data_IF_174036944151
#
_entry.id   IF_174036944151
#
_cell.length_a   1.000
_cell.length_b   1.000
_cell.length_c   1.000
_cell.angle_alpha   90.00
_cell.angle_beta   90.00
_cell.angle_gamma   90.00
#
_symmetry.space_group_name_H-M   'P 1'
#
loop_
_entity.id
_entity.type
_entity.pdbx_description
1 polymer ?
#
# COMPACT_ATOMS: atom_id res chain seq x y z
N UNK A 1 17.48 19.28 4.17
CA UNK A 1 18.11 18.23 3.96
C UNK A 1 17.70 16.67 4.29
N UNK A 2 16.57 16.99 5.18
CA UNK A 2 15.44 15.77 5.56
C UNK A 2 14.57 15.61 4.36
N UNK A 3 14.24 16.91 3.96
CA UNK A 3 12.98 16.60 3.27
C UNK A 3 13.61 16.01 1.78
N UNK A 4 14.99 16.36 1.26
CA UNK A 4 15.58 15.69 0.21
C UNK A 4 15.47 14.13 0.48
N UNK A 5 16.12 13.50 1.42
CA UNK A 5 16.49 12.19 1.96
C UNK A 5 14.96 11.80 2.15
N UNK A 6 13.60 12.29 2.34
CA UNK A 6 12.44 11.98 2.12
C UNK A 6 12.05 11.57 1.05
N UNK A 7 12.26 12.49 0.11
CA UNK A 7 11.65 12.74 -1.00
C UNK A 7 12.68 11.19 -1.87
N UNK A 8 14.11 11.23 -1.98
CA UNK A 8 14.78 9.98 -2.47
C UNK A 8 14.18 8.79 -2.51
N UNK A 9 14.00 8.59 -0.78
CA UNK A 9 13.48 7.73 -0.46
C UNK A 9 12.09 6.91 -0.98
N UNK A 10 10.89 7.91 -0.61
CA UNK A 10 9.68 7.62 -1.48
C UNK A 10 9.66 7.36 -2.74
N UNK A 11 10.97 8.42 -3.51
CA UNK A 11 10.75 7.97 -5.23
C UNK A 11 11.40 6.24 -5.23
N UNK A 12 12.65 6.19 -4.63
CA UNK A 12 13.50 4.55 -4.65
C UNK A 12 12.21 3.36 -4.52
N UNK A 13 11.48 3.90 -3.01
CA UNK A 13 10.51 2.56 -2.54
C UNK A 13 9.58 2.78 -3.48
N UNK A 14 9.12 3.68 -4.21
CA UNK A 14 8.04 3.87 -5.15
C UNK A 14 8.73 2.72 -6.59
N UNK A 15 9.36 2.87 -7.13
CA UNK A 15 9.96 2.39 -7.79
C UNK A 15 9.78 1.13 -7.76
N UNK A 16 10.90 0.44 -6.43
CA UNK A 16 10.82 -0.70 -6.22
C UNK A 16 9.63 -1.26 -5.89
N UNK A 17 8.57 -0.98 -5.51
CA UNK A 17 7.22 -1.69 -4.85
C UNK A 17 6.87 -1.84 -6.25
N UNK A 18 7.03 -1.27 -7.11
CA UNK A 18 6.41 -0.92 -8.64
C UNK A 18 6.72 -1.79 -9.28
N UNK A 19 7.98 -2.45 -9.35
CA UNK A 19 8.81 -3.37 -9.98
C UNK A 19 8.29 -4.76 -9.38
N UNK A 20 8.13 -4.79 -7.69
CA UNK A 20 7.84 -5.94 -7.40
C UNK A 20 6.49 -6.26 -7.32
N UNK A 21 5.09 -5.27 -7.50
CA UNK A 21 3.69 -5.49 -8.09
C UNK A 21 3.81 -6.20 -9.42
N UNK A 22 5.02 -5.38 -10.21
CA UNK A 22 4.57 -6.12 -11.63
C UNK A 22 5.33 -7.70 -11.70
N UNK A 23 6.18 -7.86 -11.00
CA UNK A 23 7.01 -9.54 -10.76
C UNK A 23 5.87 -10.30 -9.83
N UNK A 24 5.35 -9.66 -9.22
CA UNK A 24 3.98 -10.72 -8.82
C UNK A 24 2.57 -11.08 -10.02
N UNK A 25 2.48 -9.48 -10.54
CA UNK A 25 1.30 -10.10 -11.27
C UNK A 25 2.17 -11.17 -12.55
N UNK A 26 2.94 -10.63 -13.20
CA UNK A 26 3.66 -11.97 -14.24
C UNK A 26 3.76 -13.02 -13.93
N UNK A 27 4.91 -13.49 -12.98
CA UNK A 27 5.74 -14.83 -12.56
C UNK A 27 5.15 -15.68 -11.07
N UNK A 28 4.11 -14.88 -10.63
CA UNK A 28 3.91 -16.00 -9.57
C UNK A 28 3.59 -17.13 -10.09
N UNK A 29 4.68 -18.18 -9.37
CA UNK A 29 4.06 -19.71 -9.83
C UNK A 29 2.94 -20.35 -8.92
N UNK A 30 2.05 -20.47 -9.47
CA UNK A 30 1.05 -21.66 -9.13
C UNK A 30 0.98 -21.89 -7.34
N UNK A 31 2.01 -22.63 -6.58
CA UNK A 31 2.42 -23.08 -5.45
C UNK A 31 2.11 -21.50 -4.77
N UNK A 32 2.94 -20.62 -5.02
CA UNK A 32 3.01 -19.14 -4.41
C UNK A 32 1.99 -18.41 -4.24
N UNK A 33 0.66 -18.68 -5.39
CA UNK A 33 -0.36 -18.07 -5.65
C UNK A 33 -0.87 -17.15 -4.71
N UNK A 34 -1.26 -17.71 -3.54
CA UNK A 34 -2.03 -17.28 -2.45
C UNK A 34 -1.17 -16.37 -1.65
N UNK A 35 -0.32 -16.64 -1.69
CA UNK A 35 0.75 -15.96 -0.67
C UNK A 35 1.27 -14.38 -1.40
N UNK A 36 0.84 -14.62 -2.64
CA UNK A 36 1.49 -13.65 -3.36
C UNK A 36 0.16 -12.42 -3.62
N UNK A 37 -1.04 -13.35 -3.01
CA UNK A 37 -1.51 -11.75 -2.83
C UNK A 37 -1.67 -11.03 -2.17
N UNK A 38 -1.15 -11.97 -0.89
CA UNK A 38 -0.62 -11.14 0.49
C UNK A 38 0.43 -10.03 0.39
N UNK A 39 1.65 -10.51 -0.58
CA UNK A 39 2.51 -9.56 -0.98
C UNK A 39 2.18 -8.46 -2.01
N UNK A 40 1.00 -8.85 -3.05
CA UNK A 40 0.47 -7.41 -3.87
C UNK A 40 -0.15 -6.57 -3.38
N UNK A 41 -0.80 -6.99 -2.47
CA UNK A 41 -1.70 -6.15 -1.11
C UNK A 41 -0.37 -5.54 -0.46
N UNK A 42 0.46 -5.59 -0.16
CA UNK A 42 1.61 -5.17 0.60
C UNK A 42 2.15 -4.05 0.23
N UNK A 43 2.19 -4.51 -1.08
CA UNK A 43 2.84 -3.67 -2.28
C UNK A 43 2.14 -2.54 -2.61
N UNK A 44 0.73 -3.07 -2.81
CA UNK A 44 -0.09 -1.60 -3.08
C UNK A 44 -0.12 -0.94 -2.17
N UNK A 45 -0.06 -1.15 -0.90
CA UNK A 45 0.13 -0.24 0.41
C UNK A 45 1.14 0.80 1.09
N UNK A 46 2.07 -0.51 0.35
CA UNK A 46 3.39 1.24 0.37
C UNK A 46 3.41 2.05 -0.70
N UNK A 47 3.27 1.60 -1.71
CA UNK A 47 2.94 2.37 -2.94
C UNK A 47 1.83 3.30 -2.38
N UNK A 48 0.97 3.28 -2.11
CA UNK A 48 0.12 4.54 -1.83
C UNK A 48 0.87 5.06 -0.18
N UNK A 49 1.07 4.35 0.86
CA UNK A 49 1.67 5.01 1.77
C UNK A 49 2.77 6.25 1.47
N UNK A 50 3.94 5.32 0.50
CA UNK A 50 4.71 6.58 0.07
C UNK A 50 4.74 7.67 -0.68
N UNK A 51 3.56 7.17 -1.62
CA UNK A 51 2.89 8.26 -2.38
C UNK A 51 2.66 9.40 -1.70
N UNK A 52 1.23 9.15 -0.36
CA UNK A 52 0.68 10.04 0.29
C UNK A 52 2.06 10.79 1.33
N UNK A 53 3.43 9.89 1.80
CA UNK A 53 4.29 10.63 2.31
C UNK A 53 5.20 11.56 1.41
N UNK A 54 5.33 11.32 0.28
CA UNK A 54 5.64 12.17 -0.88
C UNK A 54 5.16 13.32 -1.26
N UNK A 55 3.93 13.70 -0.92
CA UNK A 55 3.08 14.27 -0.96
C UNK A 55 2.99 15.39 0.21
N UNK A 56 3.09 14.80 1.82
CA UNK A 56 2.75 15.36 2.94
C UNK A 56 4.53 15.96 3.24
N UNK A 57 5.56 15.19 2.80
CA UNK A 57 6.70 15.73 3.80
C UNK A 57 7.19 16.17 4.79
N UNK A 58 6.17 15.70 5.56
CA UNK A 58 5.87 15.57 7.82
C UNK A 58 7.03 15.59 8.11
N UNK A 59 7.17 16.68 8.55
CA UNK A 59 8.05 17.26 10.00
C UNK A 59 7.38 17.30 11.34
N UNK A 60 7.87 16.28 12.24
CA UNK A 60 7.10 16.40 13.38
C UNK A 60 8.00 17.41 14.58
N UNK A 61 7.55 18.19 15.54
CA UNK A 61 7.87 19.28 16.01
C UNK A 61 7.21 19.07 17.34
N UNK A 62 8.27 18.99 18.55
CA UNK A 62 7.42 18.42 19.88
C UNK A 62 7.77 20.16 20.06
N UNK A 63 6.60 20.65 20.46
CA UNK A 63 6.31 22.17 21.25
C UNK A 63 5.23 21.98 22.45
N UNK A 64 5.99 22.06 23.18
CA UNK A 64 5.29 21.76 24.89
C UNK A 64 4.31 20.97 24.85
N UNK A 65 2.91 20.83 25.02
CA UNK A 65 1.99 19.95 25.25
C UNK A 65 1.77 19.30 23.76
N UNK A 66 2.10 19.73 22.92
CA UNK A 66 1.75 18.83 21.25
C UNK A 66 2.71 19.03 20.36
N UNK A 67 2.60 17.91 19.87
CA UNK A 67 3.45 17.56 18.57
C UNK A 67 2.88 18.60 17.03
N UNK A 68 3.55 19.18 16.57
CA UNK A 68 3.22 20.03 15.91
C UNK A 68 3.58 19.44 14.35
N UNK A 69 3.10 19.58 13.42
CA UNK A 69 3.06 18.49 12.60
C UNK A 69 3.27 19.89 10.82
N UNK A 70 4.84 20.12 10.79
CA UNK A 70 4.68 20.75 9.77
C UNK A 70 5.02 19.87 7.92
N UNK A 71 4.04 20.41 7.47
CA UNK A 71 3.91 19.83 6.32
C UNK A 71 4.52 20.40 5.01
N UNK A 72 5.79 20.16 4.33
CA UNK A 72 6.37 20.74 3.14
C UNK A 72 6.53 19.99 2.06
N UNK A 73 5.49 19.45 1.88
CA UNK A 73 5.22 18.51 0.73
C UNK A 73 4.28 19.31 -0.20
N UNK A 74 3.64 18.75 -1.35
CA UNK A 74 2.93 19.25 -2.63
C UNK A 74 1.60 19.57 -1.85
N UNK A 75 0.88 18.79 -0.55
CA UNK A 75 -0.33 18.78 -0.02
C UNK A 75 -0.65 20.40 0.33
N UNK A 76 0.35 20.76 0.43
CA UNK A 76 0.46 22.70 1.43
C UNK A 76 0.01 23.25 0.66
N UNK A 77 0.52 23.32 -0.87
CA UNK A 77 0.27 24.20 -1.81
C UNK A 77 -1.00 23.91 -3.03
N UNK A 78 -1.61 22.62 -2.93
CA UNK A 78 -3.07 22.35 -3.31
C UNK A 78 -4.31 22.79 -2.69
N UNK A 79 -3.98 22.23 -1.14
CA UNK A 79 -5.33 22.06 -0.29
C UNK A 79 -5.09 22.36 0.75
N UNK A 80 -3.87 23.19 0.97
CA UNK A 80 -3.29 23.60 2.11
C UNK A 80 -3.60 22.65 3.64
N UNK A 81 -3.78 22.50 4.49
CA UNK A 81 -3.57 21.84 6.32
C UNK A 81 -5.01 20.76 5.68
N UNK A 82 -6.01 21.13 4.88
CA UNK A 82 -7.00 20.26 5.21
C UNK A 82 -6.79 18.84 4.58
N UNK A 83 -6.09 19.05 3.02
CA UNK A 83 -5.42 18.10 2.35
C UNK A 83 -4.39 16.91 2.70
N UNK A 84 -3.66 18.08 3.30
CA UNK A 84 -2.25 17.58 3.83
C UNK A 84 -2.37 16.74 4.81
N UNK A 85 -3.69 16.55 5.93
CA UNK A 85 -4.09 16.29 7.31
C UNK A 85 -4.83 14.88 6.77
N UNK A 86 -5.57 14.88 5.44
CA UNK A 86 -6.40 13.70 4.79
C UNK A 86 -4.82 12.39 4.36
N UNK A 87 -4.08 13.09 3.79
CA UNK A 87 -2.97 12.54 2.99
C UNK A 87 -2.18 11.75 4.19
N UNK A 88 -1.98 12.63 5.53
CA UNK A 88 -0.75 11.80 6.67
C UNK A 88 -2.17 10.76 7.23
N UNK A 89 -3.59 11.27 7.34
CA UNK A 89 -4.35 9.92 7.66
C UNK A 89 -4.21 8.76 6.62
N UNK A 90 -3.74 8.68 5.61
CA UNK A 90 -3.64 7.93 4.42
C UNK A 90 -2.42 7.44 4.48
N UNK A 91 -1.31 8.18 4.67
CA UNK A 91 0.00 7.41 5.36
C UNK A 91 0.00 6.50 6.66
N UNK A 92 -0.50 7.07 7.61
CA UNK A 92 -0.86 6.30 8.50
C UNK A 92 -1.49 5.10 8.56
N UNK A 93 -2.91 5.01 7.67
CA UNK A 93 -3.81 3.75 7.94
C UNK A 93 -2.77 3.28 6.75
N UNK A 94 -2.01 3.53 5.95
CA UNK A 94 -1.02 2.25 5.06
C UNK A 94 0.33 1.47 6.06
N UNK A 95 0.63 2.14 6.88
CA UNK A 95 1.35 1.65 7.76
C UNK A 95 1.18 0.70 8.85
N UNK A 96 0.00 0.78 9.44
CA UNK A 96 -0.78 0.23 9.76
C UNK A 96 -1.24 -0.76 9.22
N UNK A 97 -2.04 -1.26 7.86
CA UNK A 97 -2.08 -2.59 7.28
C UNK A 97 -0.78 -3.13 7.06
N UNK A 98 0.15 -2.44 6.30
CA UNK A 98 1.55 -3.06 5.89
C UNK A 98 1.82 -3.96 6.68
N UNK A 99 1.59 -3.47 8.31
CA UNK A 99 1.87 -4.27 9.47
C UNK A 99 1.72 -5.72 10.21
N UNK A 100 -0.01 -5.14 9.98
CA UNK A 100 -0.75 -6.33 9.65
C UNK A 100 -0.84 -7.32 8.65
N UNK A 101 -0.82 -6.89 7.16
CA UNK A 101 -0.39 -7.87 6.65
C UNK A 101 0.77 -8.53 6.44
N UNK A 102 1.79 -7.98 6.76
CA UNK A 102 3.19 -8.32 7.26
C UNK A 102 2.78 -9.75 8.10
N UNK A 103 1.99 -9.15 9.30
CA UNK A 103 2.44 -10.01 10.18
C UNK A 103 1.19 -11.55 10.09
N UNK A 104 0.50 -11.10 9.10
CA UNK A 104 -0.78 -12.46 8.20
C UNK A 104 -0.15 -12.99 7.22
N UNK A 105 1.43 -12.23 6.79
CA UNK A 105 2.30 -13.39 6.11
C UNK A 105 3.11 -14.38 6.63
N UNK A 106 3.29 -14.25 8.19
CA UNK A 106 3.87 -15.09 9.03
C UNK A 106 2.74 -16.48 9.30
N UNK A 107 1.41 -15.55 9.77
CA UNK A 107 0.67 -16.75 10.21
C UNK A 107 0.10 -17.51 9.00
N UNK A 108 -0.21 -17.21 7.81
CA UNK A 108 -0.36 -17.71 6.39
C UNK A 108 0.88 -18.96 6.15
N UNK A 109 2.21 -18.40 6.49
CA UNK A 109 3.18 -19.56 6.21
C UNK A 109 3.05 -20.47 7.41
N UNK A 110 2.70 -20.18 8.38
CA UNK A 110 2.35 -21.34 9.41
C UNK A 110 1.58 -22.05 9.10
N UNK A 111 0.31 -21.62 8.83
CA UNK A 111 -0.59 -22.51 8.72
C UNK A 111 -0.61 -23.34 7.33
N UNK A 112 0.42 -22.78 6.26
CA UNK A 112 0.81 -23.28 5.22
C UNK A 112 1.87 -24.70 5.06
N UNK A 113 2.51 -24.77 6.25
CA UNK A 113 3.07 -26.05 6.67
C UNK A 113 2.48 -26.84 7.64
N UNK A 114 0.83 -26.43 8.06
CA UNK A 114 0.43 -27.45 9.09
C UNK A 114 -0.45 -28.25 8.16
N UNK A 115 -0.74 -27.11 7.12
CA UNK A 115 -2.20 -28.23 6.23
C UNK A 115 -2.36 -28.51 4.54
N UNK A 116 -2.52 -30.12 4.61
CA UNK A 116 -2.22 -30.01 2.89
C UNK A 116 -4.25 -30.53 3.11
N UNK A 117 -4.22 -30.41 1.74
CA UNK A 117 -5.35 -30.51 1.18
C UNK A 117 -6.85 -29.25 1.58
N UNK A 118 -6.68 -28.20 0.87
CA UNK A 118 -7.55 -28.04 -0.05
C UNK A 118 -7.40 -26.50 -0.75
N UNK A 119 -7.15 -26.08 -1.66
CA UNK A 119 -6.41 -24.69 -2.54
C UNK A 119 -7.51 -23.16 -2.38
N UNK A 120 -8.45 -23.65 -2.90
CA UNK A 120 -9.30 -22.52 -3.59
C UNK A 120 -9.95 -21.89 -2.24
N UNK A 121 -10.53 -22.86 -1.14
CA UNK A 121 -10.88 -21.97 -0.04
C UNK A 121 -9.83 -21.29 0.74
N UNK A 122 -8.73 -21.85 0.75
CA UNK A 122 -8.00 -20.96 1.33
C UNK A 122 -7.59 -19.43 0.27
N UNK A 123 -7.79 -19.27 -0.60
CA UNK A 123 -7.45 -18.23 -1.60
C UNK A 123 -8.51 -17.36 -1.03
N UNK A 124 -9.75 -18.23 -1.30
CA UNK A 124 -11.02 -17.00 -0.62
C UNK A 124 -10.81 -16.14 0.47
N UNK A 125 -10.35 -16.99 1.21
CA UNK A 125 -10.22 -16.74 3.22
C UNK A 125 -9.19 -15.52 3.34
N UNK A 126 -8.01 -15.55 2.12
CA UNK A 126 -6.79 -14.98 2.55
C UNK A 126 -7.68 -13.73 2.14
N UNK A 127 -8.11 -13.53 0.70
CA UNK A 127 -8.06 -12.33 0.36
C UNK A 127 -9.13 -11.40 1.49
N UNK A 128 -10.39 -12.43 1.62
CA UNK A 128 -11.27 -12.22 2.53
C UNK A 128 -10.53 -10.90 3.82
N UNK A 129 -9.54 -12.09 4.51
CA UNK A 129 -8.98 -11.19 5.46
C UNK A 129 -7.70 -9.80 4.98
N UNK A 130 -7.30 -10.10 3.69
CA UNK A 130 -6.75 -8.96 3.17
C UNK A 130 -7.72 -7.46 2.82
N UNK A 131 -8.78 -7.78 2.57
CA UNK A 131 -10.21 -6.61 2.70
C UNK A 131 -10.23 -6.70 3.73
N UNK A 132 -10.30 -7.09 5.12
CA UNK A 132 -11.07 -6.80 6.44
C UNK A 132 -10.19 -6.29 7.39
N UNK A 133 -8.36 -6.26 6.75
CA UNK A 133 -7.67 -5.69 7.37
C UNK A 133 -7.81 -3.96 6.74
N UNK A 134 -7.72 -3.71 5.40
CA UNK A 134 -8.16 -3.22 4.90
C UNK A 134 -9.43 -2.13 5.32
N UNK A 135 -10.32 -2.41 5.32
CA UNK A 135 -11.41 -1.99 5.22
C UNK A 135 -11.88 -1.56 7.10
N UNK A 136 -11.42 -2.34 7.49
CA UNK A 136 -11.74 -2.50 9.15
C UNK A 136 -10.36 -0.40 9.60
N UNK A 137 -9.33 -0.82 9.05
CA UNK A 137 -8.74 0.38 9.93
C UNK A 137 -8.93 1.66 8.63
N UNK A 138 -9.55 1.92 7.38
CA UNK A 138 -10.05 2.74 7.01
C UNK A 138 -10.38 4.22 7.58
N UNK A 139 -11.63 3.45 8.84
CA UNK A 139 -11.65 4.66 9.61
C UNK A 139 -10.07 5.77 10.32
N UNK A 140 -9.40 5.17 10.43
CA UNK A 140 -7.96 6.20 10.49
C UNK A 140 -7.94 7.45 9.74
N UNK A 141 -8.03 7.38 8.23
CA UNK A 141 -7.67 8.37 7.66
C UNK A 141 -8.66 9.57 8.18
N UNK A 142 -9.91 9.90 8.05
CA UNK A 142 -10.83 10.62 8.38
C UNK A 142 -10.32 11.26 10.10
N UNK A 143 -10.00 10.11 10.78
CA UNK A 143 -9.68 10.44 12.29
C UNK A 143 -8.32 11.05 12.77
N UNK A 144 -7.49 10.74 12.29
CA UNK A 144 -6.23 11.55 11.80
C UNK A 144 -6.25 12.95 10.99
N UNK A 145 -7.19 12.94 10.08
CA UNK A 145 -7.55 14.44 9.42
C UNK A 145 -8.03 15.14 10.51
N UNK A 146 -9.33 14.72 11.32
CA UNK A 146 -9.93 15.59 12.30
C UNK A 146 -9.35 16.21 13.02
N UNK A 147 -8.20 14.47 14.16
CA UNK A 147 -6.91 14.99 14.87
C UNK A 147 -5.98 16.30 14.49
N UNK A 148 -6.14 15.77 13.48
CA UNK A 148 -4.68 17.06 12.29
C UNK A 148 -5.21 18.56 12.48
N UNK A 149 -6.64 18.54 11.91
CA UNK A 149 -6.60 19.90 11.51
C UNK A 149 -7.74 20.74 12.37
N UNK A 150 -7.49 20.31 13.68
CA UNK A 150 -7.73 20.82 14.63
C UNK A 150 -7.67 22.26 14.92
N UNK A 151 -8.69 23.56 14.94
CA UNK A 151 -7.65 24.77 15.65
C UNK A 151 -7.39 24.70 16.82
N UNK A 152 -6.30 24.78 16.82
CA UNK A 152 -5.49 25.01 18.03
C UNK A 152 -4.75 26.54 18.44
N UNK A 153 -5.24 26.88 19.59
CA UNK A 153 -3.87 28.50 19.87
C UNK A 153 -2.36 27.60 19.59
N UNK A 154 -2.38 26.59 20.09
CA UNK A 154 -0.71 25.89 20.66
C UNK A 154 0.15 26.10 19.27
N UNK A 155 -0.91 26.02 17.73
CA UNK A 155 -0.53 25.94 16.59
C UNK A 155 -0.06 27.84 16.08
N UNK A 156 -0.85 29.02 16.62
CA UNK A 156 -0.98 30.14 16.55
C UNK A 156 0.48 30.53 17.59
N UNK A 157 0.79 29.94 18.51
CA UNK A 157 1.64 30.21 19.43
C UNK A 157 2.98 29.90 18.75
N UNK A 158 2.92 28.70 18.19
CA UNK A 158 4.27 27.78 17.45
C UNK A 158 4.63 28.87 15.97
N UNK A 159 3.50 29.33 15.08
CA UNK A 159 3.84 30.14 14.09
C UNK A 159 4.91 31.46 15.00
N UNK A 160 3.64 32.38 15.60
CA UNK A 160 4.56 33.52 16.50
C UNK A 160 5.76 33.39 16.86
N UNK A 161 6.43 31.92 17.51
CA UNK A 161 7.34 31.49 18.24
C UNK A 161 8.68 31.50 16.96
N UNK A 162 8.02 30.88 15.96
CA UNK A 162 9.17 30.73 14.96
C UNK A 162 9.33 31.99 13.40
N UNK A 163 8.16 32.72 13.63
CA UNK A 163 8.51 33.62 12.39
C UNK A 163 7.37 33.01 11.17
N UNK A 164 6.89 31.71 11.11
CA UNK A 164 6.33 31.38 10.04
C UNK A 164 4.94 32.03 10.01
N UNK A 165 4.65 32.18 8.46
CA UNK A 165 3.53 33.00 8.68
C UNK A 165 2.36 32.15 7.70
N UNK A 166 1.34 32.55 7.73
CA UNK A 166 0.01 31.41 7.25
C UNK A 166 -0.22 30.48 6.22
N UNK A 167 0.93 30.87 5.02
CA UNK A 167 1.15 30.02 3.98
C UNK A 167 1.56 28.55 4.08
N UNK A 168 2.54 28.13 6.18
CA UNK A 168 2.66 27.22 6.13
C UNK A 168 1.77 26.45 6.06
N UNK A 169 1.15 25.08 6.07
CA UNK A 169 0.05 24.32 6.00
C UNK A 169 0.72 23.48 7.59
N UNK A 170 0.36 23.52 8.98
CA UNK A 170 0.78 23.45 10.27
C UNK A 170 -0.74 22.50 11.17
N UNK A 171 -0.13 20.80 10.87
CA UNK A 171 -1.07 20.19 11.86
C UNK A 171 -0.37 20.14 13.53
N UNK A 172 -1.49 19.63 14.45
CA UNK A 172 -1.07 19.60 15.73
C UNK A 172 -2.20 18.55 16.04
N UNK A 173 -0.84 17.56 16.93
CA UNK A 173 -1.51 16.62 17.77
C UNK A 173 -1.34 16.71 19.18
N UNK A 174 -2.31 17.26 20.29
CA UNK A 174 -2.30 18.10 21.37
C UNK A 174 -2.54 16.71 22.11
N UNK A 175 -1.61 16.67 23.04
CA UNK A 175 -1.72 15.33 24.33
C UNK A 175 -2.00 15.19 25.25
N UNK A 176 -2.93 16.82 25.69
CA UNK A 176 -3.76 16.67 26.88
C UNK A 176 -5.21 16.59 26.04
N UNK A 177 -5.53 16.27 24.70
CA UNK A 177 -6.70 16.11 24.55
C UNK A 177 -7.25 14.74 24.68
N UNK A 178 -7.86 13.97 25.09
CA UNK A 178 -8.28 12.73 24.98
C UNK A 178 -8.26 11.88 23.26
N UNK A 179 -9.17 12.50 22.27
CA UNK A 179 -9.05 11.96 20.91
C UNK A 179 -7.73 11.86 20.31
N UNK A 180 -7.28 12.86 20.53
CA UNK A 180 -5.76 12.76 19.94
C UNK A 180 -4.75 11.66 20.27
N UNK A 181 -4.97 11.77 21.74
CA UNK A 181 -3.76 10.63 21.84
C UNK A 181 -4.81 8.95 21.74
N UNK A 182 -5.64 8.75 21.71
CA UNK A 182 -6.42 7.26 21.33
C UNK A 182 -6.01 7.32 20.44
N UNK A 183 -6.43 8.27 19.13
CA UNK A 183 -5.88 7.84 17.56
C UNK A 183 -4.38 7.86 17.58
N UNK A 184 -3.72 8.22 18.77
CA UNK A 184 -1.91 7.88 17.64
C UNK A 184 -1.80 6.74 19.08
N UNK A 185 -2.31 6.49 20.03
CA UNK A 185 -2.09 5.53 20.42
C UNK A 185 -2.60 4.47 20.03
N UNK A 186 -3.66 3.92 18.66
CA UNK A 186 -4.07 2.87 18.13
C UNK A 186 -2.83 2.89 17.46
N UNK A 187 -2.48 4.06 16.59
CA UNK A 187 -1.05 3.92 15.04
C UNK A 187 -0.38 3.01 16.10
N UNK A 188 0.17 3.51 17.47
CA UNK A 188 1.77 3.03 18.17
C UNK A 188 1.50 1.44 18.34
N UNK A 189 0.28 0.90 18.87
CA UNK A 189 -0.48 -0.23 19.46
C UNK A 189 -0.23 -1.37 17.53
N UNK A 190 -0.78 -0.84 16.52
CA UNK A 190 -0.53 -1.38 15.38
C UNK A 190 0.30 -1.62 15.27
N UNK A 191 1.29 -0.69 15.18
CA UNK A 191 3.00 -1.49 15.60
C UNK A 191 3.07 -2.24 16.66
N UNK A 192 3.20 -2.08 17.41
CA UNK A 192 3.84 -3.02 18.31
C UNK A 192 3.69 -4.29 18.59
N UNK A 193 1.91 -4.37 18.40
CA UNK A 193 1.58 -5.92 18.02
C UNK A 193 1.55 -6.60 17.32
N UNK A 194 1.60 -6.26 16.02
CA UNK A 194 1.93 -7.22 14.80
C UNK A 194 3.44 -7.28 14.91
N UNK A 195 4.42 -6.62 15.13
CA UNK A 195 5.65 -6.77 15.41
C UNK A 195 5.47 -8.39 16.71
N UNK A 196 5.27 -7.76 17.71
CA UNK A 196 5.30 -8.82 18.74
C UNK A 196 4.78 -9.94 18.42
N UNK A 197 3.47 -10.26 17.69
CA UNK A 197 2.97 -11.46 17.13
C UNK A 197 4.23 -12.28 15.82
N UNK A 198 5.01 -11.31 15.22
CA UNK A 198 5.66 -11.75 14.33
C UNK A 198 7.14 -12.72 14.56
N UNK A 199 7.40 -11.92 16.02
CA UNK A 199 8.66 -12.24 16.96
C UNK A 199 7.88 -14.04 17.04
N UNK A 200 6.60 -13.85 17.87
CA UNK A 200 6.10 -15.47 18.34
C UNK A 200 5.84 -16.15 17.26
N UNK A 201 5.22 -15.61 16.20
CA UNK A 201 5.10 -16.98 14.92
C UNK A 201 6.35 -16.75 14.33
N UNK A 202 7.49 -16.09 14.12
CA UNK A 202 8.58 -16.87 13.80
C UNK A 202 9.18 -17.77 14.33
N UNK A 203 9.26 -17.70 15.66
CA UNK A 203 9.61 -18.85 16.52
C UNK A 203 8.93 -20.32 16.53
N UNK A 204 7.66 -20.13 16.38
CA UNK A 204 6.99 -21.46 15.97
C UNK A 204 7.47 -21.80 14.28
N UNK A 205 7.66 -21.08 14.00
CA UNK A 205 7.68 -21.28 12.68
C UNK A 205 9.25 -22.34 12.20
N UNK A 206 10.09 -21.66 13.01
CA UNK A 206 11.17 -22.25 13.18
C UNK A 206 11.10 -23.86 13.65
N UNK A 207 11.05 -23.69 14.69
CA UNK A 207 10.57 -24.86 15.34
C UNK A 207 9.76 -26.31 14.54
N UNK A 208 8.62 -25.61 14.04
CA UNK A 208 8.28 -26.66 12.58
C UNK A 208 8.74 -26.96 11.58
N UNK A 209 9.67 -26.11 11.11
CA UNK A 209 10.31 -26.55 9.61
C UNK A 209 11.53 -27.38 10.44
N UNK A 210 11.93 -27.07 11.50
CA UNK A 210 13.21 -27.84 12.37
C UNK A 210 12.31 -29.58 12.14
N UNK A 211 11.00 -29.72 12.73
CA UNK A 211 10.66 -31.00 12.97
C UNK A 211 9.88 -31.46 11.71
N UNK A 212 10.33 -30.60 10.56
CA UNK A 212 9.97 -31.00 9.34
C UNK A 212 11.53 -31.56 8.41
N UNK A 213 12.20 -30.90 8.97
CA UNK A 213 13.39 -31.28 8.49
C UNK A 213 14.14 -32.67 7.72
N UNK A 214 13.81 -33.20 9.09
CA UNK A 214 14.57 -34.63 9.05
C UNK A 214 13.52 -35.33 8.19
N UNK A 215 12.33 -35.30 7.77
CA UNK A 215 11.54 -35.67 6.28
C UNK A 215 11.80 -35.22 4.99
N UNK A 216 12.62 -34.31 4.55
CA UNK A 216 12.86 -33.12 3.76
C UNK A 216 14.01 -33.61 2.98
N UNK A 217 13.79 -33.67 1.28
CA UNK A 217 14.44 -33.88 0.38
C UNK A 217 15.65 -32.49 0.59
N UNK A 218 16.32 -32.56 -0.09
CA UNK A 218 17.73 -31.49 -0.27
C UNK A 218 17.28 -30.61 -0.80
N UNK A 219 16.50 -30.71 -1.99
CA UNK A 219 15.99 -29.46 -2.85
C UNK A 219 15.23 -28.59 -1.60
N UNK A 220 14.14 -29.70 -1.25
CA UNK A 220 13.03 -28.69 -0.36
C UNK A 220 14.23 -28.00 1.11
N UNK A 221 15.20 -28.51 1.75
CA UNK A 221 16.14 -28.30 2.54
C UNK A 221 16.30 -27.08 2.19
N UNK A 222 16.63 -26.61 0.91
CA UNK A 222 17.54 -25.21 0.40
C UNK A 222 16.33 -24.08 0.04
N UNK A 223 15.08 -24.81 0.03
CA UNK A 223 13.77 -23.60 0.17
C UNK A 223 13.35 -23.32 1.51
N UNK A 224 13.80 -24.06 2.19
CA UNK A 224 13.26 -23.63 3.68
C UNK A 224 14.44 -22.95 4.64
N UNK A 225 15.77 -22.65 3.98
CA UNK A 225 16.76 -22.17 4.21
C UNK A 225 16.48 -20.75 3.77
N UNK A 226 15.98 -20.52 2.44
CA UNK A 226 15.79 -19.51 2.22
C UNK A 226 14.61 -18.91 2.50
N UNK A 227 13.40 -19.45 2.71
CA UNK A 227 12.59 -18.86 3.74
C UNK A 227 12.65 -18.55 5.12
N UNK A 228 13.62 -18.76 5.83
CA UNK A 228 13.95 -18.48 7.03
C UNK A 228 14.91 -17.28 6.91
N UNK A 229 15.73 -17.09 6.04
CA UNK A 229 16.28 -15.60 5.67
C UNK A 229 15.29 -14.33 5.51
N UNK A 230 13.95 -15.02 4.50
CA UNK A 230 12.96 -14.24 4.31
C UNK A 230 12.44 -13.75 5.62
N UNK A 231 12.17 -14.46 6.44
CA UNK A 231 11.41 -14.52 7.86
C UNK A 231 12.28 -13.13 9.00
N UNK A 232 13.47 -13.28 8.77
CA UNK A 232 14.23 -12.55 9.30
C UNK A 232 14.60 -11.36 9.14
N UNK A 233 14.25 -11.23 7.71
CA UNK A 233 14.61 -9.89 6.91
C UNK A 233 13.38 -8.95 6.71
N UNK A 234 12.29 -9.75 6.60
CA UNK A 234 10.85 -8.70 7.05
C UNK A 234 10.73 -8.14 8.25
N UNK A 235 11.10 -9.07 9.17
CA UNK A 235 11.37 -9.00 11.18
C UNK A 235 12.16 -7.79 11.35
N UNK A 236 13.38 -7.90 10.40
CA UNK A 236 13.78 -6.58 10.71
C UNK A 236 13.43 -5.26 9.77
N UNK A 237 12.28 -4.90 9.34
CA UNK A 237 11.82 -4.65 7.99
C UNK A 237 10.80 -3.44 9.01
N UNK A 238 9.79 -4.59 9.64
CA UNK A 238 8.88 -4.55 10.47
C UNK A 238 9.34 -3.53 11.45
N UNK A 239 11.01 -3.62 12.38
CA UNK A 239 11.23 -3.16 13.79
C UNK A 239 11.41 -1.86 13.29
N UNK A 240 11.55 -1.25 11.93
CA UNK A 240 11.62 0.13 11.31
C UNK A 240 10.70 0.92 11.76
N UNK A 241 9.30 0.72 11.94
CA UNK A 241 8.07 1.74 12.03
C UNK A 241 8.39 1.33 13.64
N UNK A 242 8.32 0.13 14.63
CA UNK A 242 8.13 -0.07 15.77
C UNK A 242 9.50 0.95 16.42
N UNK A 243 10.67 0.74 15.69
CA UNK A 243 11.79 1.62 16.23
C UNK A 243 11.21 3.35 16.20
N UNK A 244 10.66 3.63 15.02
CA UNK A 244 10.10 5.00 14.67
C UNK A 244 8.86 5.53 16.08
N UNK A 245 8.07 4.39 16.03
CA UNK A 245 7.19 4.82 17.10
C UNK A 245 7.85 4.91 18.54
N UNK A 246 8.66 4.09 18.69
CA UNK A 246 9.18 4.38 20.09
C UNK A 246 10.03 5.32 20.24
N UNK A 247 10.95 6.02 19.30
CA UNK A 247 11.22 7.12 19.08
C UNK A 247 10.54 8.73 19.26
N UNK A 248 8.97 8.75 18.76
CA UNK A 248 8.34 9.42 19.31
C UNK A 248 7.80 9.49 20.07
N UNK A 249 7.29 8.48 20.76
CA UNK A 249 7.51 8.37 22.51
C UNK A 249 8.33 8.88 22.82
N UNK A 250 9.19 8.60 23.05
CA UNK A 250 11.16 8.91 23.62
C UNK A 250 11.06 10.11 23.77
N UNK A 251 11.17 11.56 22.04
CA UNK A 251 10.59 12.38 22.04
C UNK A 251 9.99 13.06 23.04
N UNK A 252 8.43 12.67 22.97
CA UNK A 252 7.61 13.43 23.53
C UNK A 252 7.95 13.08 24.76
N UNK A 253 8.38 12.14 26.03
CA UNK A 253 8.41 12.18 27.20
C UNK A 253 9.93 12.74 27.63
N UNK A 254 10.95 12.86 26.79
CA UNK A 254 12.16 13.06 26.98
C UNK A 254 11.94 15.15 27.08
N UNK A 255 11.74 15.42 25.19
CA UNK A 255 11.34 16.85 25.79
C UNK A 255 10.59 17.78 26.52
N UNK A 256 9.41 16.79 27.06
CA UNK A 256 8.54 17.42 28.66
C UNK A 256 9.15 17.22 29.39
N UNK A 257 10.30 16.77 30.06
CA UNK A 257 11.00 16.22 31.37
C UNK A 257 12.27 17.32 30.90
N UNK A 258 12.89 17.24 29.89
CA UNK A 258 14.19 17.80 29.46
C UNK A 258 14.48 19.47 28.52
N UNK A 259 13.61 20.24 28.46
CA UNK A 259 13.18 21.07 27.21
C UNK A 259 14.67 21.30 26.42
N UNK A 260 16.02 21.00 26.35
CA UNK A 260 17.07 21.33 25.90
C UNK A 260 17.91 19.97 25.30
N UNK A 261 17.15 18.80 25.32
CA UNK A 261 17.14 17.61 24.93
C UNK A 261 17.59 17.19 23.44
N UNK A 262 18.62 17.08 22.69
CA UNK A 262 18.92 17.69 20.92
C UNK A 262 17.12 16.74 20.28
N UNK A 263 16.24 17.44 19.59
CA UNK A 263 15.44 17.13 19.01
C UNK A 263 15.73 16.00 17.88
N UNK A 264 15.30 14.99 17.91
CA UNK A 264 15.41 13.74 16.70
C UNK A 264 13.86 13.68 16.41
N UNK A 265 12.60 14.01 16.13
CA UNK A 265 11.69 13.98 15.53
C UNK A 265 11.81 14.45 14.46
N UNK A 266 12.41 15.29 13.70
CA UNK A 266 12.92 15.52 12.65
C UNK A 266 12.92 14.17 11.33
N UNK A 267 13.93 13.08 12.41
CA UNK A 267 14.51 11.65 11.58
C UNK A 267 12.71 10.20 11.98
N UNK A 268 11.79 10.91 12.72
CA UNK A 268 10.99 9.64 12.92
C UNK A 268 9.51 9.74 11.77
N UNK A 269 10.01 10.25 11.28
CA UNK A 269 8.69 10.18 9.96
C UNK A 269 9.45 9.29 8.35
N UNK A 270 10.89 9.68 8.32
CA UNK A 270 11.39 8.65 7.80
C UNK A 270 12.05 7.82 7.85
N UNK A 271 12.35 7.44 9.26
CA UNK A 271 12.56 6.02 9.78
C UNK A 271 11.29 5.53 9.66
N UNK A 272 10.18 5.40 10.06
CA UNK A 272 8.95 5.07 9.66
C UNK A 272 8.96 4.25 8.13
N UNK A 273 9.39 5.31 7.79
CA UNK A 273 9.33 5.17 5.71
C UNK A 273 10.19 3.79 5.53
N UNK A 274 10.83 3.70 6.30
CA UNK A 274 11.91 3.01 5.59
C UNK A 274 11.57 1.13 5.66
N UNK A 275 10.73 1.20 6.33
CA UNK A 275 9.86 -0.27 6.29
C UNK A 275 9.45 -0.32 4.90
N UNK A 276 8.46 0.56 4.64
CA UNK A 276 7.90 0.59 3.25
C UNK A 276 8.88 0.57 2.09
N UNK A 277 10.00 1.15 2.08
CA UNK A 277 11.25 0.67 1.51
C UNK A 277 11.57 0.10 1.18
N UNK A 278 12.09 -1.08 2.10
CA UNK A 278 13.07 -2.08 2.38
C UNK A 278 12.24 -2.91 1.99
N UNK A 279 11.17 -3.32 2.48
CA UNK A 279 10.03 -4.14 2.48
C UNK A 279 10.05 -4.36 1.04
N UNK A 280 10.14 -3.76 -0.20
CA UNK A 280 10.42 -4.27 -1.97
C UNK A 280 11.29 -4.87 -2.09
N UNK A 281 12.74 -4.58 -1.64
CA UNK A 281 14.15 -5.00 -2.16
C UNK A 281 14.19 -5.78 -1.52
N UNK A 282 13.90 -6.77 -0.15
CA UNK A 282 13.98 -7.74 0.80
C UNK A 282 13.09 -8.54 0.17
N UNK A 283 11.38 -8.26 -0.43
CA UNK A 283 11.05 -9.52 -1.30
C UNK A 283 11.64 -9.86 -2.93
N UNK A 284 11.84 -8.55 -3.43
CA UNK A 284 12.80 -9.05 -4.69
C UNK A 284 14.24 -9.57 -4.41
N UNK A 285 14.72 -9.46 -3.72
CA UNK A 285 16.17 -10.52 -3.27
C UNK A 285 16.07 -11.43 -3.01
N UNK A 286 14.81 -11.97 -2.42
CA UNK A 286 14.86 -13.17 -1.63
C UNK A 286 14.31 -14.18 -2.06
N UNK A 287 13.25 -13.50 -3.23
CA UNK A 287 12.27 -14.75 -3.73
C UNK A 287 12.82 -14.67 -5.70
N UNK A 288 13.52 -15.64 -5.49
CA UNK A 288 14.31 -16.24 -6.51
C UNK A 288 13.41 -15.81 -8.27
N UNK A 289 11.99 -16.52 -8.29
CA UNK A 289 11.87 -16.14 -9.06
C UNK A 289 11.24 -14.96 -9.23
N UNK A 290 11.56 -13.89 -8.46
CA UNK A 290 10.80 -12.34 -8.66
C UNK A 290 12.66 -11.97 -8.91
N UNK A 291 13.60 -11.98 -7.94
CA UNK A 291 14.86 -11.40 -8.29
C UNK A 291 15.44 -12.43 -9.78
N UNK A 292 15.13 -13.26 -10.39
CA UNK A 292 15.43 -13.81 -11.64
C UNK A 292 15.26 -13.05 -12.74
N UNK A 293 13.84 -12.77 -12.56
CA UNK A 293 13.32 -11.91 -13.58
C UNK A 293 13.63 -10.30 -13.69
N UNK A 294 14.14 -9.72 -12.42
CA UNK A 294 14.43 -8.41 -12.22
C UNK A 294 15.70 -8.63 -13.16
N UNK A 295 16.45 -9.34 -12.31
CA UNK A 295 17.67 -9.21 -13.16
C UNK A 295 17.78 -9.56 -14.75
N UNK A 296 16.66 -10.41 -15.15
CA UNK A 296 16.51 -10.77 -16.69
C UNK A 296 15.97 -9.58 -17.22
N UNK A 297 15.26 -8.53 -16.77
CA UNK A 297 14.72 -7.10 -17.38
C UNK A 297 15.70 -6.13 -17.50
N UNK A 298 16.71 -5.90 -16.23
CA UNK A 298 18.00 -5.02 -15.92
C UNK A 298 19.33 -5.92 -16.99
N UNK A 299 19.68 -6.95 -16.92
CA UNK A 299 20.97 -7.22 -17.50
C UNK A 299 20.19 -7.91 -18.99
N UNK A 300 19.53 -8.92 -19.31
CA UNK A 300 19.49 -9.43 -20.73
C UNK A 300 19.04 -7.76 -21.78
N UNK A 301 18.43 -6.67 -20.87
CA UNK A 301 18.27 -5.37 -22.07
C UNK A 301 20.43 -4.92 -22.23
N UNK A 302 20.84 -5.25 -22.79
CA UNK A 302 21.91 -4.97 -23.58
C UNK A 302 21.05 -4.94 -24.84
N UNK A 303 19.87 -4.63 -25.51
CA UNK A 303 19.36 -4.26 -26.22
C UNK A 303 19.01 -3.09 -26.88
N UNK A 304 19.03 -2.09 -28.00
CA UNK A 304 19.23 -0.82 -27.90
C UNK A 304 17.83 -0.39 -27.59
N UNK A 305 17.92 0.96 -26.74
CA UNK A 305 16.87 1.57 -25.96
C UNK A 305 15.88 2.67 -27.00
N UNK A 306 16.06 2.30 -28.30
CA UNK A 306 15.00 2.73 -29.35
C UNK A 306 13.82 2.01 -29.37
N UNK A 307 13.99 0.30 -28.60
CA UNK A 307 12.63 -0.55 -28.53
C UNK A 307 11.80 0.08 -27.45
N UNK A 308 12.23 -0.41 -26.06
CA UNK A 308 11.40 1.14 -25.36
C UNK A 308 10.64 1.95 -25.15
N UNK A 309 11.14 3.35 -26.11
CA UNK A 309 9.71 4.11 -26.40
C UNK A 309 9.25 3.98 -27.50
N UNK A 310 9.07 2.57 -28.14
CA UNK A 310 8.26 2.19 -29.27
C UNK A 310 6.98 1.08 -28.49
N UNK A 311 7.21 0.74 -27.09
CA UNK A 311 6.32 0.18 -26.14
C UNK A 311 5.12 1.15 -25.62
N UNK A 312 5.39 2.41 -25.49
CA UNK A 312 4.72 3.63 -25.33
C UNK A 312 3.66 4.35 -26.14
N UNK A 313 4.09 3.72 -27.33
CA UNK A 313 3.42 3.78 -28.65
C UNK A 313 2.78 2.88 -29.23
N UNK A 314 2.20 1.42 -28.94
CA UNK A 314 1.78 0.53 -29.45
C UNK A 314 0.78 0.69 -30.78
N UNK A 315 1.43 0.52 -31.99
CA UNK A 315 0.62 0.79 -33.04
C UNK A 315 -0.28 -0.52 -32.95
N UNK A 316 -1.91 -0.59 -33.47
CA UNK A 316 -2.90 -1.39 -33.27
C UNK A 316 -2.58 -3.09 -33.36
N UNK A 317 -1.51 -3.31 -34.48
CA UNK A 317 -1.55 -4.70 -34.78
C UNK A 317 -0.54 -5.08 -33.54
N UNK A 318 0.48 -4.78 -33.25
CA UNK A 318 1.31 -5.68 -31.97
C UNK A 318 0.61 -5.78 -30.71
N UNK A 319 -0.42 -4.94 -30.32
CA UNK A 319 -0.80 -5.38 -28.98
C UNK A 319 -2.17 -6.83 -29.10
N UNK A 320 -2.40 -7.04 -30.32
CA UNK A 320 -3.20 -7.90 -30.30
C UNK A 320 -2.42 -9.57 -30.70
N UNK A 321 -1.36 -9.34 -31.09
CA UNK A 321 -0.28 -10.38 -30.79
C UNK A 321 0.50 -10.98 -29.61
N UNK A 322 0.78 -9.78 -28.74
CA UNK A 322 1.43 -10.01 -27.49
C UNK A 322 0.38 -10.27 -26.73
N UNK A 323 -1.03 -9.96 -26.31
CA UNK A 323 -1.88 -10.06 -25.58
C UNK A 323 -2.57 -11.37 -25.89
N UNK A 324 -2.53 -12.16 -27.15
CA UNK A 324 -2.83 -13.24 -27.60
C UNK A 324 -1.94 -14.14 -27.50
N UNK A 325 -0.46 -13.93 -27.22
CA UNK A 325 0.49 -15.15 -26.67
C UNK A 325 0.27 -15.03 -25.24
N UNK A 326 0.32 -14.30 -23.84
CA UNK A 326 0.13 -13.97 -23.12
C UNK A 326 -0.85 -14.52 -22.32
N UNK A 327 -1.93 -14.86 -23.12
CA UNK A 327 -3.19 -15.44 -22.35
C UNK A 327 -3.41 -17.50 -23.40
N UNK A 328 -2.51 -17.52 -23.52
CA UNK A 328 -2.09 -18.64 -25.14
C UNK A 328 -1.38 -20.26 -24.02
N UNK A 329 -0.98 -19.62 -23.23
CA UNK A 329 -0.26 -20.89 -22.70
C UNK A 329 -0.91 -21.37 -20.96
N UNK A 330 -0.99 -22.38 -20.84
CA UNK A 330 -1.72 -23.19 -20.13
C UNK A 330 -2.96 -23.03 -18.95
N UNK A 331 -3.46 -22.19 -19.10
CA UNK A 331 -4.86 -21.89 -18.44
C UNK A 331 -6.36 -22.62 -19.52
N UNK A 332 -6.82 -23.43 -18.40
CA UNK A 332 -8.16 -23.49 -19.03
C UNK A 332 -9.14 -22.61 -19.23
N UNK A 333 -9.70 -22.71 -20.39
CA UNK A 333 -10.37 -21.16 -21.35
C UNK A 333 -11.19 -20.59 -20.37
N UNK A 334 -12.21 -21.40 -19.28
CA UNK A 334 -12.77 -20.36 -18.52
C UNK A 334 -11.53 -19.38 -17.87
N UNK A 335 -10.66 -20.07 -16.87
CA UNK A 335 -9.73 -19.33 -16.36
C UNK A 335 -9.50 -17.80 -16.80
N UNK A 336 -9.28 -17.69 -18.41
CA UNK A 336 -8.32 -16.76 -18.93
C UNK A 336 -9.48 -15.73 -19.34
N UNK A 337 -10.97 -16.25 -19.44
CA UNK A 337 -12.06 -14.98 -19.51
C UNK A 337 -11.89 -14.26 -17.80
N UNK A 338 -11.62 -15.04 -16.96
CA UNK A 338 -12.04 -14.70 -15.72
C UNK A 338 -10.67 -13.79 -15.33
N UNK A 339 -9.27 -14.03 -15.86
CA UNK A 339 -8.18 -13.43 -15.62
C UNK A 339 -8.34 -12.03 -16.39
N UNK A 340 -8.98 -12.01 -17.78
CA UNK A 340 -9.21 -11.19 -18.65
C UNK A 340 -10.15 -9.99 -18.06
N UNK A 341 -11.37 -10.50 -17.48
CA UNK A 341 -12.02 -9.34 -16.74
C UNK A 341 -11.41 -8.40 -15.45
N UNK A 342 -11.17 -9.19 -14.54
CA UNK A 342 -10.11 -8.54 -13.92
C UNK A 342 -8.94 -7.82 -13.78
N UNK A 343 -8.38 -8.20 -15.24
CA UNK A 343 -7.41 -7.32 -15.27
C UNK A 343 -8.13 -5.78 -16.24
N UNK A 344 -8.69 -5.97 -16.50
CA UNK A 344 -9.78 -4.93 -17.25
C UNK A 344 -10.58 -4.30 -16.04
N UNK A 345 -10.88 -4.68 -14.84
CA UNK A 345 -11.13 -4.07 -13.68
C UNK A 345 -10.16 -3.58 -13.72
N UNK A 346 -9.25 -4.10 -12.88
CA UNK A 346 -7.71 -3.37 -12.78
C UNK A 346 -6.84 -2.01 -13.25
N UNK A 347 -7.26 -2.33 -14.85
CA UNK A 347 -7.21 -1.06 -15.79
C UNK A 347 -7.93 0.10 -15.10
N UNK A 348 -9.32 -0.13 -15.29
CA UNK A 348 -10.32 0.83 -14.87
C UNK A 348 -9.99 0.93 -13.88
N UNK A 349 -9.66 0.54 -12.61
CA UNK A 349 -9.25 1.34 -10.99
C UNK A 349 -8.27 1.83 -11.09
N UNK A 350 -7.18 1.59 -12.07
CA UNK A 350 -6.25 2.69 -12.54
C UNK A 350 -6.45 3.96 -12.94
N UNK A 351 -7.13 3.69 -13.76
CA UNK A 351 -7.56 4.96 -14.77
C UNK A 351 -8.43 5.59 -13.93
N UNK A 352 -9.63 5.40 -13.61
CA UNK A 352 -10.39 5.94 -12.74
C UNK A 352 -9.73 6.74 -11.51
N UNK A 353 -8.60 6.09 -11.41
CA UNK A 353 -7.78 6.55 -9.73
C UNK A 353 -7.12 7.71 -10.67
N UNK A 354 -6.19 8.13 -11.70
CA UNK A 354 -5.59 8.83 -12.48
C UNK A 354 -6.89 10.27 -12.68
N UNK A 355 -8.02 9.64 -13.11
CA UNK A 355 -8.72 10.79 -13.48
C UNK A 355 -9.50 11.73 -12.33
N UNK A 356 -9.46 10.52 -11.25
CA UNK A 356 -10.28 11.02 -10.02
C UNK A 356 -9.34 12.21 -9.32
N UNK A 357 -7.58 11.77 -9.18
CA UNK A 357 -6.46 12.58 -8.95
C UNK A 357 -6.53 13.73 -9.57
N UNK A 358 -6.64 13.86 -11.09
CA UNK A 358 -6.51 14.73 -11.82
C UNK A 358 -7.67 16.10 -12.21
N UNK A 359 -8.85 15.31 -11.60
CA UNK A 359 -10.02 16.11 -11.34
C UNK A 359 -10.81 16.11 -9.98
N UNK A 360 -9.94 16.72 -8.89
CA UNK A 360 -10.42 16.95 -7.57
C UNK A 360 -11.81 17.28 -7.27
N UNK A 361 -12.59 16.83 -7.02
CA UNK A 361 -14.42 17.60 -7.30
C UNK A 361 -14.93 17.65 -5.39
N UNK A 362 -15.43 18.83 -5.87
CA UNK A 362 -15.58 19.62 -4.35
C UNK A 362 -17.17 19.42 -4.56
N UNK A 363 -17.85 19.03 -3.94
CA UNK A 363 -19.92 18.76 -4.12
C UNK A 363 -20.42 19.74 -3.09
N UNK A 364 -20.69 20.88 -3.61
CA UNK A 364 -21.71 22.10 -3.06
C UNK A 364 -23.11 21.76 -3.27
N UNK A 365 -23.81 21.06 -2.62
CA UNK A 365 -25.03 20.46 -2.23
C UNK A 365 -26.00 21.76 -1.75
N UNK A 366 -26.71 22.57 -3.14
CA UNK A 366 -27.94 23.04 -2.66
C UNK A 366 -29.04 23.19 -3.14
N UNK A 367 -30.23 22.92 -2.75
CA UNK A 367 -31.41 22.43 -2.17
C UNK A 367 -32.76 21.77 -3.27
N UNK A 368 -32.11 22.18 -4.81
CA UNK A 368 -32.77 21.59 -5.80
C UNK A 368 -31.49 21.71 -6.36
N UNK A 369 -30.20 21.86 -6.40
CA UNK A 369 -29.02 21.66 -7.75
C UNK A 369 -27.74 21.11 -6.79
N UNK A 370 -26.76 20.51 -7.69
CA UNK A 370 -25.37 20.60 -6.91
C UNK A 370 -24.54 20.94 -8.01
N UNK A 371 -23.64 21.77 -7.36
CA UNK A 371 -22.56 22.33 -8.03
C UNK A 371 -21.38 21.92 -8.00
N UNK A 372 -20.58 21.69 -8.70
CA UNK A 372 -19.24 20.46 -8.62
C UNK A 372 -18.06 22.03 -8.99
N UNK A 373 -17.46 22.09 -8.25
CA UNK A 373 -16.54 23.31 -8.03
C UNK A 373 -15.23 22.15 -8.28
N UNK A 374 -14.74 22.11 -9.62
CA UNK A 374 -12.90 21.38 -9.70
C UNK A 374 -12.32 22.26 -9.55
N UNK A 375 -10.99 21.47 -8.33
CA UNK A 375 -10.04 21.74 -8.38
C UNK A 375 -8.79 20.71 -8.50
N UNK A 376 -7.63 21.36 -8.92
CA UNK A 376 -6.65 20.75 -9.16
C UNK A 376 -5.97 20.98 -10.66
N UNK A 377 -5.24 19.16 -11.10
CA UNK A 377 -4.18 19.46 -12.21
C UNK A 377 -5.28 20.08 -13.12
N UNK A 378 -6.41 19.29 -13.28
CA UNK A 378 -7.46 19.74 -14.46
C UNK A 378 -7.98 21.24 -15.18
N UNK A 379 -7.74 21.94 -13.80
CA UNK A 379 -8.35 23.48 -13.39
C UNK A 379 -7.00 24.52 -13.84
N UNK A 380 -5.71 23.83 -13.66
CA UNK A 380 -4.59 24.30 -14.43
C UNK A 380 -3.98 24.39 -15.49
N UNK A 381 -4.40 23.43 -16.38
CA UNK A 381 -4.10 22.69 -17.24
C UNK A 381 -4.94 22.80 -18.81
N UNK A 382 -6.67 22.95 -18.40
CA UNK A 382 -7.56 22.88 -19.22
C UNK A 382 -8.58 23.58 -19.04
N UNK A 383 -8.95 24.49 -17.92
CA UNK A 383 -10.21 24.80 -17.54
C UNK A 383 -11.52 23.62 -17.65
N UNK A 384 -12.37 24.30 -17.37
CA UNK A 384 -13.57 23.96 -16.92
C UNK A 384 -14.15 22.32 -17.95
N UNK A 385 -13.58 22.48 -19.11
CA UNK A 385 -13.80 20.97 -19.97
C UNK A 385 -12.99 20.74 -20.24
N UNK A 386 -12.18 20.50 -19.78
CA UNK A 386 -11.18 19.44 -19.51
C UNK A 386 -11.36 18.57 -18.02
N UNK A 387 -12.03 19.72 -17.04
CA UNK A 387 -12.01 18.93 -16.27
C UNK A 387 -12.97 17.75 -16.14
N UNK A 388 -14.64 18.59 -16.53
CA UNK A 388 -15.51 17.94 -16.64
C UNK A 388 -15.48 16.40 -17.45
N UNK A 389 -14.38 16.82 -18.87
CA UNK A 389 -13.83 15.64 -19.08
C UNK A 389 -13.34 14.72 -18.17
N UNK A 390 -12.40 14.46 -17.83
CA UNK A 390 -11.78 13.60 -16.88
C UNK A 390 -12.58 13.38 -15.37
N UNK A 391 -13.17 14.41 -15.15
CA UNK A 391 -14.47 13.77 -14.24
C UNK A 391 -15.53 12.96 -14.77
N UNK A 392 -16.37 13.04 -16.15
CA UNK A 392 -16.74 12.05 -16.83
C UNK A 392 -16.00 10.36 -17.07
N UNK A 393 -14.64 10.76 -17.08
CA UNK A 393 -13.51 9.53 -17.24
C UNK A 393 -13.85 8.72 -16.05
N UNK A 394 -13.64 9.57 -15.15
CA UNK A 394 -13.74 9.03 -13.40
C UNK A 394 -15.44 7.99 -13.33
N UNK A 395 -16.37 9.03 -13.70
CA UNK A 395 -17.57 8.10 -13.59
C UNK A 395 -17.80 6.86 -14.26
N UNK A 396 -17.38 7.21 -16.12
CA UNK A 396 -17.39 6.10 -16.62
C UNK A 396 -16.35 4.84 -16.14
N UNK A 397 -15.25 5.02 -15.85
CA UNK A 397 -14.57 3.83 -15.35
C UNK A 397 -14.78 3.44 -14.06
N UNK A 398 -15.57 4.05 -12.77
CA UNK A 398 -16.14 3.53 -11.74
C UNK A 398 -17.64 2.80 -12.40
N UNK A 399 -18.17 3.32 -13.06
CA UNK A 399 -19.29 2.16 -13.81
C UNK A 399 -18.81 0.97 -14.59
N UNK A 400 -17.64 1.12 -15.56
CA UNK A 400 -17.16 -0.18 -16.36
C UNK A 400 -16.47 -0.97 -14.69
N UNK A 401 -15.89 -0.44 -13.80
CA UNK A 401 -15.87 -1.14 -12.49
C UNK A 401 -16.24 -2.17 -12.40
N UNK A 402 -17.95 -1.70 -11.80
CA UNK A 402 -18.83 -2.37 -10.86
C UNK A 402 -19.69 -3.24 -12.17
N UNK A 403 -19.28 -3.30 -13.02
CA UNK A 403 -19.92 -4.04 -14.34
C UNK A 403 -19.20 -5.43 -14.37
N UNK A 404 -17.72 -4.95 -14.91
CA UNK A 404 -16.41 -5.58 -14.81
C UNK A 404 -16.68 -7.01 -13.39
N UNK A 405 -16.98 -6.02 -12.45
CA UNK A 405 -17.05 -6.80 -11.16
C UNK A 405 -18.74 -7.54 -10.86
N UNK A 406 -19.54 -7.10 -11.38
CA UNK A 406 -20.50 -7.35 -11.67
C UNK A 406 -20.62 -9.06 -12.70
N UNK A 407 -19.80 -8.65 -13.61
CA UNK A 407 -19.44 -10.03 -15.13
C UNK A 407 -18.80 -11.11 -14.14
N UNK A 408 -17.85 -10.54 -13.47
CA UNK A 408 -16.94 -11.37 -13.14
C UNK A 408 -17.38 -12.41 -11.57
N UNK A 409 -18.57 -11.81 -11.00
CA UNK A 409 -19.24 -12.46 -10.11
C UNK A 409 -20.23 -13.51 -11.37
N UNK A 410 -21.06 -13.25 -11.72
CA UNK A 410 -22.03 -14.22 -12.86
C UNK A 410 -21.01 -14.93 -13.48
N UNK A 411 -20.01 -14.98 -13.84
CA UNK A 411 -19.12 -15.84 -14.25
C UNK A 411 -18.27 -17.10 -13.78
N UNK A 412 -18.18 -16.40 -12.30
CA UNK A 412 -17.42 -17.03 -11.19
C UNK A 412 -19.25 -18.07 -10.96
N UNK A 413 -20.33 -17.84 -10.87
CA UNK A 413 -21.32 -18.48 -10.56
C UNK A 413 -21.48 -19.43 -11.35
N UNK A 414 -21.86 -19.11 -12.76
CA UNK A 414 -21.54 -20.05 -13.80
C UNK A 414 -21.18 -20.93 -13.71
N UNK A 415 -19.74 -20.85 -13.45
CA UNK A 415 -18.93 -21.88 -13.51
C UNK A 415 -19.01 -23.14 -12.56
N UNK A 416 -19.43 -22.25 -11.04
CA UNK A 416 -19.93 -23.74 -9.56
C UNK A 416 -20.85 -24.26 -10.08
N UNK A 417 -22.05 -23.70 -10.82
CA UNK A 417 -23.04 -24.19 -11.21
C UNK A 417 -22.60 -25.47 -12.37
N UNK A 418 -21.85 -25.39 -13.64
CA UNK A 418 -21.38 -26.20 -14.17
C UNK A 418 -20.61 -27.27 -13.52
N UNK A 419 -20.06 -26.73 -12.37
CA UNK A 419 -18.79 -27.83 -11.84
C UNK A 419 -20.02 -28.69 -10.67
N UNK A 420 -21.15 -27.71 -10.36
CA UNK A 420 -21.95 -29.04 -9.32
C UNK A 420 -22.85 -29.78 -10.44
N UNK A 421 -23.32 -29.70 -11.78
CA UNK A 421 -23.78 -30.80 -12.45
C UNK A 421 -22.96 -31.42 -13.27
N UNK A 422 -21.78 -31.41 -13.35
CA UNK A 422 -20.96 -32.83 -13.68
C UNK A 422 -20.76 -33.59 -12.58
N UNK A 423 -20.75 -33.01 -11.17
CA UNK A 423 -20.53 -33.75 -10.22
C UNK A 423 -22.22 -34.59 -10.35
N UNK A 424 -22.69 -34.52 -10.30
CA UNK A 424 -24.03 -35.14 -10.86
C UNK A 424 -23.87 -35.65 -11.75
N UNK A 425 -23.71 -35.77 -13.14
CA UNK A 425 -23.71 -37.11 -13.83
C UNK A 425 -22.53 -37.82 -13.69
N UNK A 426 -21.81 -37.49 -12.72
CA UNK A 426 -20.49 -38.75 -12.85
C UNK A 426 -20.80 -39.57 -11.08
N UNK A 427 -21.52 -39.18 -11.20
CA UNK A 427 -22.39 -40.00 -9.57
C UNK A 427 -23.60 -40.67 -9.77
N UNK A 428 -24.43 -40.93 -11.13
CA UNK A 428 -25.47 -41.32 -11.69
C UNK A 428 -24.67 -42.56 -13.03
#
# INVERSE_FOLDING_TARGET
>A
FITVITLALGAIGIIANFVLFLAIIFRTPSHMRVYSRILGASAVCDLVGLGAMMLTVTKEKIFRSACILEYHGVCSLIGGIDFCGYMFGVQEHMYTATCLLLNFSFVYRLFTLQRTNNNNTREITVILIIVLIIVVHFPLIPLYHLATTRKDGMVDQYRHSRGIGNEQALGVIQYGDFFTVVVCSYSMLSSFLPFSLSVVMRKKIIRKMEEMRESLSVASKSQHDMLVRALNLQLTVSSFFMIGCALFLFNLVILNVLPGFPETSDIVVPLCNLQNVISAFTNIIIITPYRKRVVHIFFANKLPFRSIIGILIPSKRQLKIHVSLATNSFAPSHMRVYSRILAAHSACDLVGLAAMILSVTKQKIFSTAYILEFHGLCSAIGGVDFCGCMFGVQEHMYTATCLLLCMSFAYRLNALERSTSNRKRESR
#
